data_IF_540355833808
#
_entry.id   IF_540355833808
#
_cell.length_a   1.000
_cell.length_b   1.000
_cell.length_c   1.000
_cell.angle_alpha   90.00
_cell.angle_beta   90.00
_cell.angle_gamma   90.00
#
_symmetry.space_group_name_H-M   'P 1'
#
loop_
_entity.id
_entity.type
_entity.pdbx_description
1 polymer ?
#
# COMPACT_ATOMS: atom_id res chain seq x y z
N UNK A 1 4.81 -21.15 4.87
CA UNK A 1 4.48 -21.12 3.44
C UNK A 1 5.45 -21.88 2.57
N UNK A 2 6.93 -21.77 3.41
CA UNK A 2 8.27 -22.73 2.15
C UNK A 2 7.51 -24.13 1.86
N UNK A 3 6.81 -24.82 2.81
CA UNK A 3 6.84 -25.89 1.90
C UNK A 3 5.45 -25.85 0.92
N UNK A 4 4.52 -24.68 0.91
CA UNK A 4 3.77 -24.87 -0.40
C UNK A 4 4.79 -24.21 -1.31
N UNK A 5 5.39 -22.82 -1.51
CA UNK A 5 6.82 -23.18 -2.30
C UNK A 5 7.66 -23.74 -3.14
N UNK A 6 8.14 -24.78 -2.05
CA UNK A 6 8.63 -26.02 -2.46
C UNK A 6 7.61 -26.51 -3.24
N UNK A 7 6.62 -27.05 -2.65
CA UNK A 7 5.38 -27.91 -3.49
C UNK A 7 4.94 -27.49 -5.34
N UNK A 8 5.20 -26.12 -5.22
CA UNK A 8 5.53 -25.45 -6.74
C UNK A 8 6.43 -25.98 -7.52
N UNK A 9 7.43 -25.57 -6.74
CA UNK A 9 8.68 -25.71 -7.49
C UNK A 9 9.06 -26.86 -7.75
N UNK A 10 8.57 -28.04 -6.81
CA UNK A 10 8.64 -29.71 -7.03
C UNK A 10 7.65 -29.97 -7.99
N UNK A 11 6.39 -28.90 -8.41
CA UNK A 11 5.33 -29.86 -9.49
C UNK A 11 5.68 -30.22 -10.47
N UNK A 12 5.33 -31.49 -10.76
CA UNK A 12 5.68 -31.90 -12.42
C UNK A 12 4.71 -31.62 -13.44
N UNK A 13 3.49 -30.93 -13.08
CA UNK A 13 2.36 -30.39 -13.27
C UNK A 13 2.50 -29.02 -14.47
N UNK A 14 3.69 -29.35 -15.47
CA UNK A 14 3.63 -28.14 -16.33
C UNK A 14 2.56 -27.61 -17.05
N UNK A 15 1.69 -26.66 -16.60
CA UNK A 15 0.16 -26.47 -17.00
C UNK A 15 1.17 -25.49 -18.06
N UNK A 16 0.23 -25.85 -19.07
CA UNK A 16 0.59 -25.23 -20.69
C UNK A 16 0.22 -23.60 -20.36
N UNK A 17 0.96 -23.12 -20.60
CA UNK A 17 0.98 -21.34 -20.10
C UNK A 17 -0.17 -20.89 -21.12
N UNK A 18 -1.15 -20.19 -20.88
CA UNK A 18 -1.96 -19.94 -21.53
C UNK A 18 -1.90 -18.93 -22.40
N UNK A 19 -2.56 -18.53 -23.98
CA UNK A 19 -2.34 -17.17 -24.44
C UNK A 19 -2.85 -15.94 -23.82
N UNK A 20 -2.06 -15.18 -22.97
CA UNK A 20 -2.77 -14.24 -22.42
C UNK A 20 -3.69 -12.66 -23.03
N UNK A 21 -3.13 -12.82 -24.69
CA UNK A 21 -3.56 -11.96 -25.66
C UNK A 21 -5.21 -12.53 -25.78
N UNK A 22 -5.61 -13.68 -25.65
CA UNK A 22 -7.06 -14.26 -25.65
C UNK A 22 -7.67 -13.89 -24.15
N UNK A 23 -9.30 -13.69 -24.52
CA UNK A 23 -9.55 -13.68 -23.56
C UNK A 23 -10.31 -15.42 -22.39
N UNK A 24 -9.68 -16.34 -22.98
CA UNK A 24 -9.92 -17.68 -22.64
C UNK A 24 -8.75 -18.03 -21.82
N UNK A 25 -7.25 -17.17 -22.54
CA UNK A 25 -5.96 -17.87 -22.01
C UNK A 25 -6.22 -16.91 -20.03
N UNK A 26 -6.86 -15.58 -20.74
CA UNK A 26 -6.81 -14.66 -19.28
C UNK A 26 -7.83 -15.26 -17.89
N UNK A 27 -9.16 -16.45 -18.30
CA UNK A 27 -9.80 -16.90 -17.58
C UNK A 27 -9.47 -17.67 -17.07
N UNK A 28 -8.71 -18.52 -17.70
CA UNK A 28 -7.82 -19.84 -16.91
C UNK A 28 -6.73 -18.99 -15.88
N UNK A 29 -5.94 -18.07 -16.48
CA UNK A 29 -5.18 -17.53 -15.43
C UNK A 29 -5.69 -17.27 -14.09
N UNK A 30 -6.79 -16.27 -14.25
CA UNK A 30 -7.56 -15.92 -13.23
C UNK A 30 -8.26 -17.19 -12.79
N UNK A 31 -8.33 -18.44 -13.08
CA UNK A 31 -9.44 -19.49 -12.55
C UNK A 31 -7.72 -20.13 -11.29
N UNK A 32 -6.99 -20.10 -12.03
CA UNK A 32 -5.29 -21.15 -11.41
C UNK A 32 -5.05 -19.87 -9.83
N UNK A 33 -5.61 -18.33 -10.65
CA UNK A 33 -4.75 -17.42 -9.39
C UNK A 33 -6.03 -17.28 -8.58
N UNK A 34 -7.17 -17.68 -8.76
CA UNK A 34 -8.33 -17.67 -7.30
C UNK A 34 -8.27 -19.14 -6.60
N UNK A 35 -7.68 -19.87 -7.58
CA UNK A 35 -7.32 -21.28 -6.54
C UNK A 35 -5.69 -21.19 -5.45
N UNK A 36 -4.51 -20.35 -6.23
CA UNK A 36 -3.47 -20.24 -5.18
C UNK A 36 -3.93 -18.86 -3.82
N UNK A 37 -5.07 -17.90 -4.21
CA UNK A 37 -5.29 -16.97 -2.99
C UNK A 37 -6.20 -17.72 -2.18
N UNK A 38 -6.99 -18.90 -2.69
CA UNK A 38 -7.46 -19.52 -1.79
C UNK A 38 -6.38 -20.35 -0.83
N UNK A 39 -5.32 -21.16 -1.67
CA UNK A 39 -4.36 -21.64 -0.44
C UNK A 39 -3.76 -21.10 0.24
N UNK A 40 -3.25 -19.62 -0.41
CA UNK A 40 -2.74 -18.23 1.11
C UNK A 40 -3.74 -18.75 2.36
N UNK A 41 -4.94 -18.11 2.05
CA UNK A 41 -6.00 -17.98 3.21
C UNK A 41 -6.07 -19.12 3.98
N UNK A 42 -6.13 -20.26 3.57
CA UNK A 42 -6.17 -21.34 3.76
C UNK A 42 -4.65 -21.51 5.18
N UNK A 43 -3.68 -21.46 4.37
CA UNK A 43 -2.70 -21.44 5.35
C UNK A 43 -2.36 -20.61 6.05
N UNK A 44 -2.52 -19.70 6.01
CA UNK A 44 -2.59 -18.21 6.72
C UNK A 44 -3.60 -18.18 8.29
N UNK A 45 -4.50 -18.69 7.82
CA UNK A 45 -5.85 -19.02 9.06
C UNK A 45 -5.27 -20.40 9.95
N UNK A 46 -4.25 -20.92 9.91
CA UNK A 46 -3.77 -22.08 10.98
C UNK A 46 -2.61 -21.48 10.96
N UNK A 47 -1.87 -20.51 10.93
CA UNK A 47 -0.84 -20.10 11.25
C UNK A 47 -1.13 -19.85 12.90
N UNK A 48 0.62 -19.39 14.32
CA UNK A 48 0.23 -19.11 15.16
C UNK A 48 -0.45 -17.69 14.67
N UNK A 49 0.10 -16.88 14.49
CA UNK A 49 -0.03 -15.28 13.94
C UNK A 49 -0.27 -14.95 12.46
N UNK A 50 -1.96 -15.16 12.15
CA UNK A 50 -2.57 -14.89 11.06
C UNK A 50 -1.89 -13.36 10.79
N UNK A 51 -1.74 -13.22 9.60
CA UNK A 51 -1.78 -12.09 8.65
C UNK A 51 -3.07 -11.08 8.30
N UNK A 52 -3.66 -12.10 7.16
CA UNK A 52 -5.19 -11.26 7.08
C UNK A 52 -6.47 -11.54 8.34
N UNK A 53 -6.65 -10.17 8.55
CA UNK A 53 -7.63 -10.20 9.34
C UNK A 53 -9.04 -10.50 9.08
N UNK A 54 -9.11 -9.86 7.71
CA UNK A 54 -10.52 -9.93 6.95
C UNK A 54 -10.31 -9.61 5.73
N UNK A 55 -11.23 -10.37 4.79
CA UNK A 55 -10.97 -10.34 3.32
C UNK A 55 -12.34 -10.26 2.96
N UNK A 56 -12.79 -8.84 1.73
CA UNK A 56 -13.92 -9.15 1.45
C UNK A 56 -14.45 -10.23 0.45
N UNK A 57 -15.62 -10.98 1.00
CA UNK A 57 -15.55 -12.38 0.10
C UNK A 57 -15.71 -11.85 -1.55
N UNK A 58 -15.75 -10.85 -2.44
CA UNK A 58 -15.97 -10.38 -3.65
C UNK A 58 -14.21 -10.23 -4.19
N UNK A 59 -13.87 -10.28 -3.29
CA UNK A 59 -12.36 -9.85 -3.55
C UNK A 59 -11.76 -10.74 -4.76
N UNK A 60 -11.53 -11.90 -4.58
CA UNK A 60 -11.48 -12.61 -5.31
C UNK A 60 -12.12 -12.67 -6.48
N UNK A 61 -13.23 -12.89 -6.99
CA UNK A 61 -13.59 -12.45 -7.86
C UNK A 61 -13.35 -11.34 -8.92
N UNK A 62 -13.37 -10.01 -8.14
CA UNK A 62 -13.40 -8.53 -8.91
C UNK A 62 -11.93 -8.63 -9.02
N UNK A 63 -10.95 -9.23 -8.73
CA UNK A 63 -9.76 -9.41 -8.64
C UNK A 63 -9.23 -10.03 -10.54
N UNK A 64 -10.25 -11.44 -10.26
CA UNK A 64 -10.25 -11.88 -11.59
C UNK A 64 -10.80 -11.32 -12.80
N UNK A 65 -11.99 -10.82 -12.44
CA UNK A 65 -12.70 -9.65 -13.41
C UNK A 65 -11.94 -8.51 -13.73
N UNK A 66 -11.28 -8.24 -13.15
CA UNK A 66 -10.41 -6.78 -13.66
C UNK A 66 -8.90 -7.08 -14.62
N UNK A 67 -8.12 -8.51 -14.36
CA UNK A 67 -7.32 -9.39 -15.04
C UNK A 67 -8.04 -9.52 -16.18
N UNK A 68 -9.18 -10.33 -16.30
CA UNK A 68 -10.07 -10.80 -17.83
C UNK A 68 -10.32 -9.20 -18.63
N UNK A 69 -10.78 -8.57 -18.16
CA UNK A 69 -11.26 -7.30 -18.48
C UNK A 69 -10.73 -6.41 -19.30
N UNK A 70 -9.69 -6.17 -18.61
CA UNK A 70 -8.58 -4.80 -18.53
C UNK A 70 -6.96 -5.60 -18.70
N UNK A 71 -6.87 -6.00 -19.45
CA UNK A 71 -5.25 -6.63 -19.92
C UNK A 71 -4.14 -5.67 -19.66
N UNK A 72 -4.35 -4.29 -20.72
CA UNK A 72 -3.51 -3.59 -21.22
C UNK A 72 -3.43 -2.53 -20.04
N UNK A 73 -4.27 -2.91 -18.88
CA UNK A 73 -4.50 -1.64 -17.83
C UNK A 73 -3.19 -1.92 -16.51
N UNK A 74 -2.50 -0.94 -16.19
CA UNK A 74 -1.28 -1.46 -14.77
C UNK A 74 -2.32 -1.79 -13.66
N UNK A 75 -2.35 -2.66 -12.94
CA UNK A 75 -2.73 -2.75 -11.59
C UNK A 75 -2.34 -1.66 -10.48
N UNK A 76 -3.46 -1.16 -9.84
CA UNK A 76 -3.40 -0.08 -8.90
C UNK A 76 -3.74 -0.70 -7.38
N UNK A 77 -2.66 -1.02 -6.49
CA UNK A 77 -2.93 -1.30 -5.28
C UNK A 77 -2.49 -0.64 -4.44
N UNK A 78 -3.77 -0.04 -3.39
CA UNK A 78 -3.94 1.10 -3.14
C UNK A 78 -3.67 0.59 -1.31
N UNK A 79 -2.91 1.13 -0.37
CA UNK A 79 -2.39 0.30 1.07
C UNK A 79 -2.78 1.78 1.98
N UNK A 80 -3.54 2.05 2.44
CA UNK A 80 -4.30 2.86 3.95
C UNK A 80 -4.11 2.28 5.01
N UNK A 81 -4.43 3.28 6.29
CA UNK A 81 -4.27 2.91 7.80
C UNK A 81 -3.31 3.95 8.33
N UNK A 82 -3.65 3.89 9.88
CA UNK A 82 -3.62 4.67 10.37
C UNK A 82 -2.00 5.33 10.86
N UNK A 83 -1.86 6.29 11.11
CA UNK A 83 -0.16 6.36 11.26
C UNK A 83 0.55 5.37 12.76
N UNK A 84 1.88 5.38 12.07
CA UNK A 84 2.20 3.78 13.30
C UNK A 84 1.74 2.54 13.05
N UNK A 85 1.27 2.70 11.99
CA UNK A 85 0.20 1.17 11.76
C UNK A 85 0.79 0.08 10.89
N UNK A 86 2.08 0.85 10.40
CA UNK A 86 3.08 -0.25 10.16
C UNK A 86 2.63 -0.66 7.83
N UNK A 87 2.36 0.42 7.53
CA UNK A 87 2.05 0.75 6.51
C UNK A 87 3.03 0.48 5.32
N UNK A 88 4.24 1.56 5.74
CA UNK A 88 5.26 1.92 5.04
C UNK A 88 6.62 1.18 5.53
N UNK A 89 6.84 0.54 6.41
CA UNK A 89 7.51 -1.11 7.03
C UNK A 89 7.34 -2.04 6.03
N UNK A 90 5.56 -2.68 5.95
CA UNK A 90 5.32 -3.33 5.20
C UNK A 90 5.56 -3.09 3.45
N UNK A 91 4.82 -2.18 3.57
CA UNK A 91 5.03 -1.75 1.81
C UNK A 91 6.97 -1.64 1.28
N UNK A 92 7.96 -1.61 2.27
CA UNK A 92 9.13 -1.47 1.94
C UNK A 92 9.81 -2.99 1.84
N UNK A 93 9.00 -3.76 2.92
CA UNK A 93 9.34 -5.24 2.98
C UNK A 93 8.95 -5.59 1.34
N UNK A 94 7.98 -5.28 1.06
CA UNK A 94 7.27 -5.82 -0.56
C UNK A 94 8.11 -5.34 -1.68
N UNK A 95 8.59 -3.96 -1.39
CA UNK A 95 9.02 -3.37 -2.47
C UNK A 95 10.56 -4.28 -2.83
N UNK A 96 10.97 -4.31 -1.45
CA UNK A 96 12.44 -5.13 -1.09
C UNK A 96 12.52 -6.48 -2.13
N UNK A 97 11.47 -7.62 -1.73
CA UNK A 97 11.08 -8.84 -1.75
C UNK A 97 10.89 -8.83 -3.44
N UNK A 98 10.04 -7.79 -4.05
CA UNK A 98 9.88 -7.48 -4.84
C UNK A 98 10.43 -7.34 -6.04
N UNK A 99 11.66 -6.39 -5.94
CA UNK A 99 12.88 -6.24 -6.62
C UNK A 99 14.13 -7.52 -6.51
N UNK A 100 14.15 -8.08 -5.17
CA UNK A 100 15.35 -9.42 -5.20
C UNK A 100 14.64 -10.39 -6.18
N UNK A 101 12.96 -10.27 -6.41
CA UNK A 101 12.83 -11.43 -7.22
C UNK A 101 12.06 -11.55 -8.48
N UNK A 102 13.04 -9.86 -9.55
CA UNK A 102 12.51 -9.55 -10.44
C UNK A 102 11.33 -9.44 -10.89
N UNK A 103 10.48 -9.10 -9.87
CA UNK A 103 8.74 -8.92 -10.08
C UNK A 103 8.17 -7.58 -10.45
N UNK A 104 7.57 -7.37 -11.55
CA UNK A 104 7.27 -6.61 -11.95
C UNK A 104 6.35 -5.51 -11.26
N UNK A 105 6.82 -4.74 -10.16
CA UNK A 105 6.36 -3.28 -8.92
C UNK A 105 6.76 -2.71 -9.01
N UNK A 106 6.14 -1.60 -9.07
CA UNK A 106 6.89 -0.24 -8.44
C UNK A 106 5.95 -0.04 -7.21
N UNK A 107 6.67 1.43 -6.60
CA UNK A 107 6.47 1.68 -5.64
C UNK A 107 6.11 3.31 -5.55
N UNK A 108 5.16 3.90 -4.77
CA UNK A 108 4.80 5.14 -4.73
C UNK A 108 4.35 5.32 -3.55
N UNK A 109 4.80 6.51 -2.77
CA UNK A 109 4.53 6.57 -1.27
C UNK A 109 3.32 8.39 -1.47
N UNK A 110 2.40 8.48 -1.04
CA UNK A 110 1.36 9.73 -1.09
C UNK A 110 2.26 10.71 -0.46
N UNK A 111 2.97 10.41 0.57
CA UNK A 111 3.67 11.41 1.61
C UNK A 111 4.13 12.04 0.66
N UNK A 112 4.97 11.66 -0.50
CA UNK A 112 5.48 12.61 -1.39
C UNK A 112 4.36 13.85 -1.84
N UNK A 113 2.78 13.71 -1.75
CA UNK A 113 2.32 14.59 -2.49
C UNK A 113 1.42 15.51 -1.88
N UNK A 114 2.61 15.97 -0.45
CA UNK A 114 2.11 16.68 0.42
C UNK A 114 2.07 18.33 0.26
N UNK A 115 0.99 19.22 -0.25
CA UNK A 115 1.07 20.41 -0.39
C UNK A 115 2.25 21.34 0.23
N UNK A 116 2.91 21.96 -0.83
CA UNK A 116 3.86 22.97 -0.19
C UNK A 116 3.19 23.80 1.07
N UNK A 117 3.96 23.83 2.31
CA UNK A 117 3.69 24.53 3.19
C UNK A 117 4.91 25.52 3.82
N UNK A 118 5.88 25.72 2.99
CA UNK A 118 7.15 26.39 3.27
C UNK A 118 6.84 27.94 3.94
N UNK A 119 5.98 28.70 3.24
CA UNK A 119 5.75 29.47 3.88
C UNK A 119 4.58 29.68 5.02
N UNK A 120 3.92 28.83 5.33
CA UNK A 120 3.44 28.70 6.81
C UNK A 120 4.65 28.12 7.91
N UNK A 121 5.20 27.20 7.25
CA UNK A 121 6.62 27.07 8.61
C UNK A 121 7.20 28.04 8.54
N UNK A 122 8.03 29.11 7.48
CA UNK A 122 8.50 30.35 7.68
C UNK A 122 7.97 31.12 8.74
N UNK A 123 6.70 31.37 8.75
CA UNK A 123 5.67 32.07 9.91
C UNK A 123 5.73 31.67 11.30
N UNK A 124 5.08 30.42 11.27
CA UNK A 124 5.25 29.83 12.50
C UNK A 124 5.92 29.10 13.20
N UNK A 125 7.11 28.87 12.29
CA UNK A 125 8.98 28.56 13.05
C UNK A 125 8.53 27.02 12.60
N UNK A 126 7.63 26.22 13.21
CA UNK A 126 7.84 24.82 13.72
C UNK A 126 6.17 24.04 13.13
N UNK A 127 6.27 22.98 12.70
CA UNK A 127 4.97 22.25 12.29
C UNK A 127 3.94 22.00 13.83
N UNK A 128 4.97 21.80 15.12
CA UNK A 128 4.29 21.87 16.37
C UNK A 128 3.37 22.97 16.46
N UNK A 129 3.99 24.55 16.35
CA UNK A 129 3.55 25.62 16.78
C UNK A 129 2.60 25.65 15.11
N UNK A 130 2.36 25.46 14.53
CA UNK A 130 1.66 25.65 12.80
C UNK A 130 0.16 24.73 13.10
N UNK A 131 0.69 23.74 13.98
CA UNK A 131 -0.33 22.76 14.41
C UNK A 131 -1.47 23.32 15.78
N UNK A 132 -0.52 23.99 16.79
CA UNK A 132 -1.25 24.83 17.67
C UNK A 132 -2.05 26.06 17.04
N UNK A 133 -1.78 26.47 15.77
CA UNK A 133 -2.56 27.83 15.62
C UNK A 133 -3.85 26.88 14.14
N UNK A 134 -3.74 25.85 14.65
CA UNK A 134 -5.32 24.90 14.08
C UNK A 134 -4.90 24.80 12.44
N UNK A 135 -3.46 24.34 11.66
CA UNK A 135 -3.42 23.56 10.54
C UNK A 135 -3.11 22.49 11.01
N UNK A 136 -4.13 21.73 9.91
CA UNK A 136 -4.27 20.18 10.37
C UNK A 136 -3.13 19.73 8.99
N UNK A 137 -2.17 19.27 9.30
CA UNK A 137 -1.44 18.19 8.70
C UNK A 137 -1.98 16.78 8.46
N UNK A 138 -2.54 15.99 8.93
CA UNK A 138 -3.24 15.18 8.38
C UNK A 138 -4.48 14.53 7.83
N UNK A 139 -5.11 15.86 7.96
CA UNK A 139 -6.50 16.13 6.55
C UNK A 139 -5.60 15.82 5.70
N UNK A 140 -6.85 14.81 4.22
CA UNK A 140 -6.79 14.51 3.20
C UNK A 140 -6.31 15.88 2.31
N UNK A 141 -7.04 17.24 2.85
CA UNK A 141 -6.86 18.63 2.04
C UNK A 141 -5.27 19.12 2.18
N UNK A 142 -4.61 18.42 3.22
CA UNK A 142 -3.01 18.57 3.09
C UNK A 142 -2.06 17.55 2.01
N UNK A 143 -2.71 16.85 0.60
CA UNK A 143 -1.83 16.39 0.06
C UNK A 143 -2.55 17.14 -1.06
N UNK A 144 -1.93 17.15 -2.51
CA UNK A 144 -1.89 17.35 -4.16
C UNK A 144 -3.19 16.57 -4.64
N UNK A 145 -4.11 15.99 -4.15
CA UNK A 145 -4.88 15.28 -4.23
C UNK A 145 -5.70 15.10 -5.98
N UNK A 146 -5.60 16.41 -6.70
CA UNK A 146 -5.62 16.40 -8.24
C UNK A 146 -4.92 15.92 -9.15
N UNK A 147 -3.29 16.36 -7.96
CA UNK A 147 -1.99 15.55 -8.88
C UNK A 147 -1.85 14.57 -8.76
N UNK A 148 -1.97 13.87 -7.44
CA UNK A 148 -2.05 12.35 -7.02
C UNK A 148 -3.08 11.85 -8.09
N UNK A 149 -4.16 12.37 -8.11
CA UNK A 149 -5.15 11.43 -8.85
C UNK A 149 -4.59 11.31 -10.50
N UNK A 150 -4.14 12.71 -11.10
CA UNK A 150 -3.80 12.51 -12.54
C UNK A 150 -2.63 11.17 -12.78
N UNK A 151 -1.45 11.95 -11.61
CA UNK A 151 -0.59 10.79 -11.98
C UNK A 151 -0.90 8.94 -11.48
N UNK A 152 -1.62 9.09 -10.77
CA UNK A 152 -2.11 7.44 -10.86
C UNK A 152 -2.79 7.12 -11.95
N UNK A 153 -3.35 7.80 -12.94
CA UNK A 153 -4.39 7.68 -13.97
C UNK A 153 -3.55 7.55 -15.01
N UNK A 154 -2.49 8.57 -15.21
CA UNK A 154 -1.27 7.99 -15.89
C UNK A 154 -0.82 6.75 -16.06
N UNK A 155 -0.11 6.50 -14.44
CA UNK A 155 0.59 5.23 -14.23
C UNK A 155 -0.67 3.92 -14.56
N UNK A 156 -1.45 4.13 -14.24
CA UNK A 156 -3.01 2.72 -15.06
C UNK A 156 -2.82 2.71 -16.55
N UNK A 157 -2.56 3.78 -16.91
CA UNK A 157 -2.67 3.86 -19.00
C UNK A 157 -1.18 2.99 -19.11
N UNK A 158 -0.01 2.79 -18.58
CA UNK A 158 1.31 3.09 -18.61
C UNK A 158 1.71 3.61 -19.00
N UNK A 159 1.88 5.61 -18.36
CA UNK A 159 2.63 6.56 -18.72
C UNK A 159 3.81 6.09 -17.82
N UNK A 160 5.00 6.82 -17.77
CA UNK A 160 5.75 6.67 -16.68
C UNK A 160 5.74 8.70 -16.30
N UNK A 161 5.77 8.50 -14.99
CA UNK A 161 5.46 10.20 -14.07
C UNK A 161 6.64 10.60 -13.79
N UNK A 162 6.49 11.84 -13.32
CA UNK A 162 8.15 12.28 -12.38
C UNK A 162 7.23 12.91 -10.85
N UNK A 163 6.92 12.13 -10.06
CA UNK A 163 6.13 12.45 -8.63
C UNK A 163 6.87 13.27 -8.10
N UNK A 164 6.08 14.71 -7.37
CA UNK A 164 6.98 15.58 -6.26
C UNK A 164 7.38 14.50 -5.00
N UNK A 165 8.48 15.92 -4.63
CA UNK A 165 9.37 14.78 -3.33
C UNK A 165 8.64 15.89 -2.19
N UNK A 166 8.20 15.57 -1.12
CA UNK A 166 8.33 16.59 -0.18
C UNK A 166 9.69 16.16 0.82
N UNK A 167 9.81 17.37 1.28
CA UNK A 167 10.70 17.37 1.97
C UNK A 167 10.99 16.76 3.62
N UNK A 168 11.50 15.83 3.87
CA UNK A 168 11.48 15.67 5.51
C UNK A 168 12.98 15.93 6.13
N UNK A 169 12.69 17.75 6.17
CA UNK A 169 13.55 18.01 6.69
C UNK A 169 13.86 18.99 7.45
N UNK A 170 12.18 19.59 7.79
CA UNK A 170 11.14 20.43 8.38
C UNK A 170 11.11 21.80 7.61
N UNK A 171 11.19 21.71 6.46
CA UNK A 171 11.17 23.24 5.67
C UNK A 171 9.54 22.98 5.27
N UNK A 172 9.21 21.76 5.06
CA UNK A 172 7.41 21.80 4.40
C UNK A 172 7.82 22.40 3.25
N UNK A 173 8.88 22.07 2.48
CA UNK A 173 8.70 22.28 0.79
C UNK A 173 8.86 20.79 0.46
N UNK A 174 7.39 21.33 -1.20
CA UNK A 174 7.46 19.99 -2.12
C UNK A 174 7.91 20.29 -3.31
N UNK A 175 9.24 19.49 -3.95
CA UNK A 175 9.43 19.82 -5.09
C UNK A 175 8.74 18.86 -6.18
N UNK A 176 8.38 20.22 -7.34
CA UNK A 176 7.63 19.11 -8.15
C UNK A 176 8.76 18.51 -9.52
N UNK A 177 7.60 17.32 -9.91
CA UNK A 177 8.64 16.66 -10.89
C UNK A 177 10.48 16.32 -10.59
N UNK A 178 10.11 15.49 -9.72
CA UNK A 178 11.42 15.32 -8.71
C UNK A 178 12.03 13.45 -9.21
N UNK A 179 10.73 12.97 -8.39
CA UNK A 179 11.20 11.40 -8.60
C UNK A 179 10.22 10.59 -9.14
N UNK A 180 11.16 9.78 -10.14
CA UNK A 180 10.88 9.23 -11.54
C UNK A 180 10.13 8.15 -10.90
N UNK A 181 9.15 8.03 -11.59
CA UNK A 181 8.05 6.66 -11.41
C UNK A 181 7.83 5.71 -12.90
N UNK A 182 8.23 4.38 -12.57
CA UNK A 182 7.99 3.43 -13.77
C UNK A 182 6.76 2.93 -13.76
N UNK A 183 5.93 3.08 -14.94
CA UNK A 183 4.66 2.31 -14.75
C UNK A 183 4.58 0.87 -15.53
N UNK A 184 4.60 0.46 -13.80
CA UNK A 184 5.32 -1.44 -13.91
C UNK A 184 3.75 -1.97 -14.06
N UNK A 185 3.83 -3.20 -14.36
CA UNK A 185 2.85 -4.29 -14.48
C UNK A 185 1.83 -3.66 -12.99
N UNK A 186 2.15 -3.65 -11.63
CA UNK A 186 1.81 -3.43 -10.64
C UNK A 186 2.07 -2.13 -9.92
N UNK A 187 1.42 -1.10 -9.33
CA UNK A 187 1.76 -0.19 -8.90
C UNK A 187 1.17 -0.12 -7.38
N UNK A 188 2.44 -0.07 -6.03
CA UNK A 188 2.08 -0.34 -4.72
C UNK A 188 1.64 1.38 -4.43
N UNK A 189 0.99 1.58 -3.98
CA UNK A 189 0.66 2.94 -3.71
C UNK A 189 0.25 3.01 -2.12
N UNK A 190 0.95 3.77 -1.48
CA UNK A 190 0.86 3.69 -0.02
C UNK A 190 0.42 4.92 0.58
N UNK A 191 -0.50 5.48 1.64
CA UNK A 191 -0.46 6.51 2.56
C UNK A 191 -1.68 6.85 3.06
N UNK A 192 -1.62 7.63 3.78
CA UNK A 192 -2.76 7.48 5.16
C UNK A 192 -3.85 8.65 3.64
N UNK A 193 -4.02 8.98 2.74
CA UNK A 193 -5.35 9.82 1.91
C UNK A 193 -5.25 8.59 0.35
N UNK A 194 -5.18 7.44 0.75
CA UNK A 194 -5.19 6.60 -0.45
C UNK A 194 -6.30 6.49 -0.66
N UNK A 195 -6.92 5.99 0.45
CA UNK A 195 -8.84 5.90 0.01
C UNK A 195 -9.70 6.66 0.37
N UNK A 196 -9.07 8.55 0.40
CA UNK A 196 -9.81 9.05 0.27
C UNK A 196 -10.84 9.46 -0.57
N UNK A 197 -12.14 10.17 -0.75
CA UNK A 197 -12.99 10.46 -1.78
C UNK A 197 -12.69 9.37 -2.96
N UNK A 198 -12.16 10.04 -4.20
CA UNK A 198 -12.50 9.43 -5.43
C UNK A 198 -11.03 8.93 -5.79
N UNK A 199 -9.90 9.37 -5.06
CA UNK A 199 -8.67 8.36 -5.05
C UNK A 199 -8.96 7.06 -5.08
N UNK A 200 -9.79 6.57 -4.05
CA UNK A 200 -10.19 4.95 -3.76
C UNK A 200 -10.60 4.59 -4.72
N UNK A 201 -11.32 5.00 -6.30
CA UNK A 201 -12.03 4.57 -7.20
C UNK A 201 -10.74 4.24 -8.16
N UNK A 202 -10.20 4.76 -7.76
CA UNK A 202 -8.85 4.15 -8.96
C UNK A 202 -8.02 3.03 -8.19
N UNK A 203 -8.30 2.33 -7.74
CA UNK A 203 -7.48 1.20 -6.54
C UNK A 203 -8.32 -0.60 -7.40
N UNK A 204 -7.34 -1.20 -8.17
CA UNK A 204 -8.27 -2.45 -8.42
C UNK A 204 -8.09 -3.54 -6.90
N UNK A 205 -7.15 -2.91 -5.59
CA UNK A 205 -7.11 -3.63 -4.90
C UNK A 205 -6.99 -2.74 -3.83
N UNK A 206 -7.82 -2.70 -2.55
CA UNK A 206 -7.72 -1.73 -1.55
C UNK A 206 -7.40 -2.62 -0.13
N UNK A 207 -6.55 -2.72 0.80
CA UNK A 207 -5.47 -3.08 1.60
C UNK A 207 -5.49 -2.13 2.79
N UNK A 208 -6.22 -2.49 3.55
CA UNK A 208 -6.33 -1.41 4.81
C UNK A 208 -5.08 -2.33 5.79
N UNK A 209 -4.35 -1.45 6.56
CA UNK A 209 -3.46 -1.94 7.68
C UNK A 209 -4.19 -1.55 8.90
N UNK A 210 -4.37 -2.51 9.61
CA UNK A 210 -4.93 -2.53 10.88
C UNK A 210 -4.28 -2.63 11.96
N UNK A 211 -3.77 -2.51 13.55
CA UNK A 211 -3.01 -2.61 14.19
C UNK A 211 -3.88 -2.76 15.47
N UNK A 212 -3.11 -3.23 16.93
CA UNK A 212 -3.41 -3.30 17.98
C UNK A 212 -3.27 -1.77 18.55
N UNK A 213 -4.72 -0.96 19.49
CA UNK A 213 -3.49 0.61 19.28
C UNK A 213 -2.65 0.77 20.20
N UNK A 214 -2.41 -0.61 21.05
CA UNK A 214 -1.60 -0.34 22.11
C UNK A 214 -0.11 -0.58 21.85
N UNK A 215 0.12 -1.55 20.20
CA UNK A 215 1.28 -1.52 19.70
C UNK A 215 1.55 -0.27 18.96
N UNK A 216 0.66 0.28 18.37
CA UNK A 216 0.47 1.66 17.50
C UNK A 216 0.79 2.82 18.15
N UNK A 217 0.33 3.02 19.45
CA UNK A 217 0.66 3.82 20.41
C UNK A 217 2.30 3.85 20.51
N UNK A 218 2.32 2.33 21.04
CA UNK A 218 3.97 2.06 21.39
C UNK A 218 5.08 2.70 20.08
N UNK A 219 4.56 2.46 19.11
CA UNK A 219 5.40 2.78 17.42
C UNK A 219 5.77 3.79 17.74
N UNK A 220 4.56 4.70 17.71
CA UNK A 220 4.49 5.87 17.53
C UNK A 220 4.98 7.27 18.53
N UNK A 221 5.28 6.68 19.70
CA UNK A 221 5.89 7.55 20.86
C UNK A 221 7.75 6.80 20.84
N UNK A 222 7.92 5.22 20.27
CA UNK A 222 9.17 5.16 19.55
C UNK A 222 9.91 6.18 18.93
N UNK A 223 8.89 6.31 17.48
CA UNK A 223 9.15 7.26 16.79
C UNK A 223 9.62 8.25 16.71
N UNK A 224 8.58 9.02 17.56
CA UNK A 224 8.52 10.42 18.15
C UNK A 224 10.22 11.36 18.49
N UNK A 225 10.33 9.89 19.29
CA UNK A 225 11.69 10.07 20.57
C UNK A 225 12.90 9.55 19.61
N UNK A 226 13.20 9.20 18.42
CA UNK A 226 13.95 8.69 17.29
C UNK A 226 13.70 10.60 16.62
N UNK A 227 12.74 11.04 17.12
CA UNK A 227 12.93 12.12 15.55
C UNK A 227 13.11 13.75 17.04
N UNK A 228 13.57 13.03 18.41
CA UNK A 228 13.49 14.14 19.39
C UNK A 228 12.52 15.09 19.57
N UNK A 229 11.13 14.67 19.42
CA UNK A 229 10.30 15.35 19.79
C UNK A 229 10.23 15.08 21.74
N UNK A 230 9.72 16.13 22.24
CA UNK A 230 9.46 15.69 23.32
C UNK A 230 8.43 14.85 24.28
N UNK A 231 7.97 14.38 24.96
CA UNK A 231 7.26 13.44 25.34
C UNK A 231 5.54 13.96 25.43
N UNK A 232 5.68 15.25 25.82
CA UNK A 232 4.61 16.04 26.19
C UNK A 232 4.06 16.24 24.56
N UNK A 233 4.88 16.83 23.63
CA UNK A 233 4.86 16.94 22.28
C UNK A 233 4.04 15.47 21.93
N UNK A 234 5.01 14.86 21.76
CA UNK A 234 4.26 12.94 21.52
C UNK A 234 2.86 12.90 21.89
N UNK A 235 2.77 12.80 23.27
CA UNK A 235 1.40 12.55 23.64
C UNK A 235 0.41 13.77 22.91
N UNK A 236 0.75 14.95 22.63
CA UNK A 236 -0.29 16.02 22.04
C UNK A 236 -0.69 15.48 20.30
N UNK A 237 0.45 14.84 19.79
CA UNK A 237 0.18 14.80 18.98
C UNK A 237 -0.44 13.45 18.39
N UNK A 238 0.18 12.29 19.04
CA UNK A 238 -0.43 11.04 19.18
C UNK A 238 -2.26 11.30 19.06
N UNK A 239 -2.74 11.87 19.91
CA UNK A 239 -4.22 12.81 20.19
C UNK A 239 -4.79 13.46 18.89
N UNK A 240 -3.95 14.16 18.07
CA UNK A 240 -4.44 15.43 17.03
C UNK A 240 -4.40 13.72 16.02
N UNK A 241 -3.54 12.70 15.62
CA UNK A 241 -3.38 11.75 14.60
C UNK A 241 -4.51 10.83 15.07
N UNK A 242 -4.91 10.62 16.07
CA UNK A 242 -5.99 9.63 16.43
C UNK A 242 -7.57 10.64 15.96
N UNK A 243 -7.86 11.55 16.07
CA UNK A 243 -8.36 12.22 15.77
C UNK A 243 -8.48 12.64 14.39
N UNK A 244 -7.64 12.74 13.42
CA UNK A 244 -7.60 13.27 12.20
C UNK A 244 -7.88 11.68 11.97
N UNK A 245 -7.60 10.57 11.80
CA UNK A 245 -7.58 9.07 12.01
C UNK A 245 -8.96 8.67 11.66
N UNK A 246 -9.67 9.10 13.57
CA UNK A 246 -11.07 8.60 13.02
C UNK A 246 -12.06 9.09 11.77
N UNK A 247 -12.28 10.72 11.33
CA UNK A 247 -12.13 11.21 10.79
C UNK A 247 -12.32 10.81 9.25
N UNK A 248 -11.22 10.42 9.39
CA UNK A 248 -10.50 10.34 7.74
C UNK A 248 -10.07 8.56 7.13
N UNK A 249 -9.50 8.07 7.75
CA UNK A 249 -9.05 6.88 7.83
C UNK A 249 -10.02 5.69 8.16
N UNK A 250 -10.16 5.34 9.35
CA UNK A 250 -11.07 4.41 9.92
C UNK A 250 -12.64 4.53 8.94
N UNK A 251 -13.01 5.53 8.97
CA UNK A 251 -14.67 4.98 7.52
C UNK A 251 -13.79 4.22 6.37
N UNK A 252 -12.46 4.75 5.80
CA UNK A 252 -12.19 3.76 4.64
C UNK A 252 -11.82 1.84 4.95
N UNK A 253 -12.08 1.70 6.09
CA UNK A 253 -11.49 0.53 6.64
C UNK A 253 -12.76 -0.76 6.35
N UNK A 254 -14.01 -0.25 5.93
CA UNK A 254 -15.78 -1.45 5.50
C UNK A 254 -15.12 -0.98 3.90
N UNK A 255 -14.46 -0.31 3.31
CA UNK A 255 -14.08 -0.16 1.87
C UNK A 255 -13.56 -0.91 1.08
N UNK A 256 -12.17 -1.63 2.09
CA UNK A 256 -10.79 -2.36 2.00
C UNK A 256 -11.35 -3.51 1.46
N UNK A 257 -10.83 -4.41 0.61
CA UNK A 257 -10.94 -5.56 -0.15
C UNK A 257 -10.09 -6.47 0.61
N UNK A 258 -9.23 -6.01 1.23
CA UNK A 258 -7.82 -6.61 2.63
C UNK A 258 -7.42 -6.14 3.64
N UNK A 259 -8.05 -6.84 5.04
CA UNK A 259 -7.65 -6.66 6.09
C UNK A 259 -6.16 -6.80 6.65
N UNK A 260 -5.34 -6.43 6.70
CA UNK A 260 -3.54 -6.80 7.67
C UNK A 260 -3.38 -6.34 8.96
N UNK A 261 -3.04 -7.50 9.44
CA UNK A 261 -2.57 -6.58 10.91
C UNK A 261 -1.19 -6.48 11.02
N UNK A 262 -0.72 -5.42 10.98
CA UNK A 262 -0.01 -4.47 10.93
C UNK A 262 1.50 -4.37 11.85
N UNK A 263 1.20 -5.40 12.82
CA UNK A 263 2.07 -6.33 13.64
C UNK A 263 2.67 -8.05 12.66
N UNK A 264 2.15 -8.11 11.64
CA UNK A 264 2.48 -9.36 10.85
C UNK A 264 3.91 -9.44 10.73
N UNK A 265 4.66 -10.62 10.75
CA UNK A 265 6.06 -10.82 10.19
C UNK A 265 6.02 -10.09 8.84
N UNK A 266 7.29 -9.55 8.60
CA UNK A 266 7.74 -9.48 7.42
C UNK A 266 8.03 -10.83 6.62
N UNK A 267 9.29 -11.39 6.95
CA UNK A 267 9.75 -12.57 6.59
C UNK A 267 8.33 -13.28 6.15
N UNK A 268 7.15 -13.39 6.45
CA UNK A 268 6.07 -14.24 6.42
C UNK A 268 5.35 -13.41 4.99
N UNK A 269 5.20 -12.33 5.19
CA UNK A 269 5.22 -10.95 3.87
C UNK A 269 6.00 -11.67 2.45
N UNK A 270 6.98 -12.02 2.67
CA UNK A 270 8.23 -11.83 1.84
C UNK A 270 8.11 -13.80 1.69
N UNK A 271 7.86 -14.11 2.15
CA UNK A 271 7.26 -15.34 1.90
C UNK A 271 6.16 -15.58 0.54
N UNK A 272 4.90 -14.90 0.96
CA UNK A 272 4.06 -14.82 0.21
C UNK A 272 3.72 -14.15 -0.80
N UNK A 273 4.69 -13.31 -0.95
CA UNK A 273 4.84 -12.59 -2.31
C UNK A 273 5.70 -13.68 -3.33
N UNK A 274 6.63 -14.26 -2.68
CA UNK A 274 7.86 -15.35 -3.23
C UNK A 274 6.80 -16.38 -3.81
N UNK A 275 5.50 -16.98 -2.87
CA UNK A 275 4.76 -17.86 -3.46
C UNK A 275 3.72 -17.61 -4.29
N UNK A 276 3.41 -16.50 -4.58
CA UNK A 276 2.73 -15.70 -5.63
C UNK A 276 3.40 -15.26 -6.97
N UNK A 277 4.85 -14.85 -6.49
CA UNK A 277 5.87 -14.79 -7.77
C UNK A 277 6.11 -16.56 -8.48
N UNK A 278 6.20 -17.07 -7.35
CA UNK A 278 6.42 -18.92 -8.37
C UNK A 278 5.35 -19.33 -8.45
N UNK A 279 4.37 -18.89 -8.16
CA UNK A 279 2.92 -19.71 -8.73
C UNK A 279 2.83 -19.25 -9.86
N UNK A 280 3.16 -17.70 -10.54
CA UNK A 280 2.61 -16.88 -11.63
C UNK A 280 4.18 -16.51 -12.74
N UNK A 281 5.27 -16.87 -12.45
CA UNK A 281 6.53 -16.85 -13.19
C UNK A 281 6.19 -18.08 -14.33
N UNK A 282 5.59 -19.10 -14.19
CA UNK A 282 5.17 -19.88 -15.09
C UNK A 282 3.97 -19.71 -16.00
N UNK A 283 3.82 -18.03 -15.69
CA UNK A 283 3.04 -16.92 -16.61
C UNK A 283 3.29 -15.89 -17.06
N UNK A 284 4.42 -15.30 -16.31
CA UNK A 284 4.55 -13.97 -16.45
C UNK A 284 5.62 -13.36 -17.66
N UNK A 285 6.68 -14.57 -18.03
CA UNK A 285 7.16 -13.76 -18.82
C UNK A 285 6.74 -13.55 -20.47
#
# INVERSE_FOLDING_TARGET
MQMLIDKENNSKDKIIKPDFSTKTGREFLAFYLQTKFKQILSYDKKTERPIFKEINPNFISKFSRRLIENPNKKFLIGVTGESASGKTTICKQIKKTSTDLDFPLEFLSIDNYFNDISDLIAKYGTFDALRDNGYDVDSPESFQLDLLKEDLTKLSNGENIKAPEYLINGTGVSVPNSIPISAEKFILVEGMAAMYKDIKDLFDVKIYIDIDPKIQKKWFMERASKRNQSEENALKHWDYVGDAAEKYIRPSKSEADIIINGASSLDYFSQIIEFIHTATNCFIS
#
